data_IF_063032563603
#
_entry.id   IF_063032563603
#
_cell.length_a   1.000
_cell.length_b   1.000
_cell.length_c   1.000
_cell.angle_alpha   90.00
_cell.angle_beta   90.00
_cell.angle_gamma   90.00
#
_symmetry.space_group_name_H-M   'P 1'
#
loop_
_entity.id
_entity.type
_entity.pdbx_description
1 polymer ?
#
# COMPACT_ATOMS: atom_id res chain seq x y z
N UNK A 1 48.86 -26.71 26.75
CA UNK A 1 48.45 -27.06 25.67
C UNK A 1 47.19 -25.47 25.26
N UNK A 2 47.26 -24.44 24.94
CA UNK A 2 46.46 -23.35 25.16
C UNK A 2 45.54 -23.47 23.75
N UNK A 3 44.63 -23.71 23.18
CA UNK A 3 43.76 -23.39 22.07
C UNK A 3 43.89 -22.40 21.70
N UNK A 4 44.27 -21.47 20.60
CA UNK A 4 44.46 -20.69 20.21
C UNK A 4 42.94 -20.00 19.73
N UNK A 5 42.16 -19.08 20.10
CA UNK A 5 40.80 -19.09 19.05
C UNK A 5 41.41 -18.58 17.42
N UNK A 6 40.32 -18.96 16.62
CA UNK A 6 40.74 -18.32 15.56
C UNK A 6 40.05 -16.92 15.34
N UNK A 7 40.77 -16.01 14.66
CA UNK A 7 40.30 -14.70 13.92
C UNK A 7 39.05 -14.67 13.65
N UNK A 8 38.43 -13.48 13.99
CA UNK A 8 37.53 -12.97 13.86
C UNK A 8 37.83 -12.56 12.47
N UNK A 9 36.75 -13.05 11.26
CA UNK A 9 36.60 -12.59 9.75
C UNK A 9 36.68 -10.68 10.19
N UNK A 10 37.42 -10.45 9.15
CA UNK A 10 37.08 -8.81 9.07
C UNK A 10 36.43 -8.56 7.69
N UNK A 11 35.12 -7.81 8.08
CA UNK A 11 34.60 -7.27 7.15
C UNK A 11 35.17 -6.71 5.85
N UNK A 12 34.74 -7.10 4.88
CA UNK A 12 35.08 -6.67 3.58
C UNK A 12 34.58 -5.59 2.80
N UNK A 13 35.14 -4.32 3.12
CA UNK A 13 34.38 -3.17 2.65
C UNK A 13 33.77 -3.23 1.41
N UNK A 14 33.88 -3.81 0.60
CA UNK A 14 33.54 -4.03 -0.68
C UNK A 14 32.01 -4.91 -0.83
N UNK A 15 31.27 -4.80 0.11
CA UNK A 15 30.35 -5.75 0.20
C UNK A 15 29.50 -4.44 -0.06
N UNK A 16 28.53 -4.20 -0.76
CA UNK A 16 26.80 -3.33 -1.31
C UNK A 16 26.45 -3.32 -0.03
N UNK A 17 25.69 -2.24 0.53
CA UNK A 17 24.87 -2.78 1.49
C UNK A 17 23.68 -3.27 1.13
N UNK A 18 23.37 -4.12 2.35
CA UNK A 18 22.44 -4.95 2.06
C UNK A 18 21.06 -4.40 1.39
N UNK A 19 20.51 -4.80 0.59
CA UNK A 19 19.18 -4.55 0.09
C UNK A 19 18.32 -5.34 0.30
N UNK A 20 17.19 -4.30 0.46
CA UNK A 20 15.75 -4.22 1.14
C UNK A 20 14.93 -4.89 0.21
N UNK A 21 14.42 -6.51 -0.20
CA UNK A 21 13.59 -7.05 -0.67
C UNK A 21 12.18 -6.67 -0.85
N UNK A 22 11.55 -5.42 -1.16
CA UNK A 22 10.02 -5.14 -0.47
C UNK A 22 9.01 -5.16 -1.85
N UNK A 23 7.98 -5.88 -1.68
CA UNK A 23 6.79 -6.22 -2.30
C UNK A 23 6.55 -4.97 -2.52
N UNK A 24 5.66 -4.50 -3.31
CA UNK A 24 4.59 -3.27 -3.60
C UNK A 24 3.78 -3.30 -4.49
N UNK A 25 2.42 -3.32 -4.69
CA UNK A 25 1.38 -2.92 -5.40
C UNK A 25 0.78 -1.53 -5.97
N UNK A 26 1.12 -1.50 -6.95
CA UNK A 26 0.85 -0.27 -7.56
C UNK A 26 2.05 1.42 -7.70
N UNK A 27 1.91 2.23 -6.43
CA UNK A 27 2.40 3.16 -6.67
C UNK A 27 3.79 3.26 -6.26
N UNK A 28 4.86 3.36 -6.99
CA UNK A 28 6.32 3.62 -6.52
C UNK A 28 6.57 5.53 -5.92
N UNK A 29 5.55 6.22 -6.38
CA UNK A 29 6.03 7.67 -5.60
C UNK A 29 5.33 7.20 -3.97
N UNK A 30 4.59 6.69 -3.96
CA UNK A 30 4.32 6.52 -2.30
C UNK A 30 5.23 6.03 -1.52
N UNK A 31 5.71 4.35 -2.28
CA UNK A 31 6.97 3.90 -1.53
C UNK A 31 7.94 4.53 -1.72
N UNK A 32 8.55 5.40 -2.44
CA UNK A 32 9.47 6.65 -2.57
C UNK A 32 9.68 7.46 -1.53
N UNK A 33 8.36 7.73 -1.31
CA UNK A 33 8.25 9.21 -0.12
C UNK A 33 8.87 7.76 1.11
N UNK A 34 8.06 6.83 1.71
CA UNK A 34 8.10 6.18 2.61
C UNK A 34 9.92 6.53 2.71
N UNK A 35 10.95 5.93 1.74
CA UNK A 35 12.06 5.75 2.00
C UNK A 35 12.94 6.90 2.54
N UNK A 36 12.50 8.04 1.44
CA UNK A 36 12.72 9.14 1.80
C UNK A 36 12.67 9.71 3.15
N UNK A 37 11.54 9.85 3.53
CA UNK A 37 10.88 9.94 4.93
C UNK A 37 11.46 8.94 6.15
N UNK A 38 12.13 7.94 5.80
CA UNK A 38 12.84 7.06 6.89
C UNK A 38 14.18 7.62 7.00
N UNK A 39 14.91 8.53 5.81
CA UNK A 39 16.25 8.88 5.57
C UNK A 39 16.94 7.98 5.14
N UNK A 40 16.24 7.42 4.32
CA UNK A 40 17.10 6.20 3.27
C UNK A 40 17.49 6.37 2.08
N UNK A 41 18.63 5.41 1.60
CA UNK A 41 18.88 6.58 0.01
C UNK A 41 17.76 5.59 -0.66
N UNK A 42 17.65 5.96 -1.87
CA UNK A 42 16.60 4.89 -2.83
C UNK A 42 16.78 4.06 -3.57
N UNK A 43 18.12 3.43 -3.73
CA UNK A 43 18.87 1.94 -3.54
C UNK A 43 18.81 1.32 -2.47
N UNK A 44 18.57 1.57 -1.24
CA UNK A 44 18.73 0.68 -0.41
C UNK A 44 17.00 -0.02 -0.11
N UNK A 45 16.24 -0.16 -0.67
CA UNK A 45 15.02 -0.89 -1.04
C UNK A 45 15.20 -1.19 -2.82
N UNK A 46 15.13 -2.05 -2.77
CA UNK A 46 14.37 -3.07 -4.28
C UNK A 46 12.73 -3.41 -4.32
N UNK A 47 12.11 -2.53 -5.49
CA UNK A 47 10.89 -2.74 -5.08
C UNK A 47 10.46 -4.19 -5.88
N UNK A 48 9.77 -5.01 -5.64
CA UNK A 48 8.81 -5.68 -6.13
C UNK A 48 7.52 -6.50 -6.09
N UNK A 49 6.57 -6.30 -7.49
CA UNK A 49 5.67 -6.18 -7.52
C UNK A 49 4.67 -7.41 -7.27
N UNK A 50 3.68 -7.30 -6.66
CA UNK A 50 2.83 -8.53 -6.53
C UNK A 50 1.23 -7.88 -7.12
N UNK A 51 0.53 -8.78 -7.30
CA UNK A 51 -1.18 -8.27 -7.78
C UNK A 51 -1.95 -9.04 -6.48
N UNK A 52 -2.95 -8.14 -6.73
CA UNK A 52 -4.08 -7.83 -5.18
C UNK A 52 -4.65 -9.12 -5.57
N UNK A 53 -4.65 -10.12 -6.09
CA UNK A 53 -5.49 -11.34 -6.02
C UNK A 53 -4.43 -12.76 -6.16
N UNK A 54 -3.21 -12.45 -5.84
CA UNK A 54 -2.26 -13.30 -4.80
C UNK A 54 -1.20 -12.02 -3.86
N UNK A 55 -1.35 -11.58 -3.15
CA UNK A 55 -0.89 -10.87 -2.14
C UNK A 55 0.54 -10.95 -1.53
N UNK A 56 0.08 -12.30 -0.80
CA UNK A 56 0.58 -12.78 0.31
C UNK A 56 1.77 -13.94 0.17
N UNK A 57 1.63 -14.92 -1.48
CA UNK A 57 2.33 -15.99 -1.72
C UNK A 57 4.18 -15.85 -1.95
N UNK A 58 4.56 -14.54 -2.42
CA UNK A 58 5.83 -14.37 -2.40
C UNK A 58 6.87 -13.80 -1.74
N UNK A 59 5.73 -13.69 -0.34
CA UNK A 59 6.93 -13.10 1.06
C UNK A 59 6.59 -14.53 1.86
N UNK A 60 5.32 -15.75 1.42
CA UNK A 60 5.45 -16.19 2.27
C UNK A 60 6.30 -17.00 1.53
N UNK A 61 7.05 -17.37 0.64
CA UNK A 61 7.92 -18.02 -0.30
C UNK A 61 9.49 -17.59 0.24
N UNK A 62 9.58 -16.07 1.25
CA UNK A 62 11.02 -16.12 1.30
C UNK A 62 11.36 -15.31 -0.07
N UNK A 63 10.79 -14.59 -0.84
CA UNK A 63 11.44 -13.95 -2.00
C UNK A 63 11.57 -12.30 -1.89
N UNK A 64 10.97 -12.07 -0.92
CA UNK A 64 10.39 -10.32 0.12
C UNK A 64 11.09 -10.56 1.68
N UNK A 65 11.32 -9.62 2.09
CA UNK A 65 11.78 -9.59 3.64
C UNK A 65 10.84 -8.42 4.12
N UNK A 66 9.91 -7.93 2.98
CA UNK A 66 9.18 -6.80 3.74
C UNK A 66 7.79 -6.61 2.61
N UNK A 67 6.57 -6.41 2.69
CA UNK A 67 5.31 -5.88 1.71
C UNK A 67 4.62 -4.91 2.46
N UNK A 68 4.72 -3.59 1.48
CA UNK A 68 3.83 -2.32 2.07
C UNK A 68 2.20 -2.91 1.60
N UNK A 69 1.54 -3.17 3.17
CA UNK A 69 0.30 -3.26 3.14
C UNK A 69 -0.63 -2.14 3.42
N UNK A 70 -1.59 -1.75 2.76
CA UNK A 70 -2.59 -0.54 3.71
C UNK A 70 -4.00 -1.50 3.68
N UNK A 71 -4.01 -0.88 5.04
CA UNK A 71 -4.67 -0.92 6.41
C UNK A 71 -4.09 -2.06 7.47
N UNK A 72 -4.47 -2.45 8.27
CA UNK A 72 -3.60 -3.35 9.01
C UNK A 72 -4.46 -4.90 8.85
N UNK A 73 -4.00 -6.06 7.89
CA UNK A 73 -4.61 -7.12 7.45
C UNK A 73 -4.56 -7.94 8.48
N UNK A 74 -5.65 -8.85 9.22
CA UNK A 74 -5.35 -9.70 10.36
C UNK A 74 -5.34 -10.92 9.85
N UNK A 75 -3.74 -11.30 9.25
CA UNK A 75 -3.36 -12.43 8.65
C UNK A 75 -2.22 -12.83 9.51
N UNK A 76 -2.71 -14.14 10.50
CA UNK A 76 -2.34 -14.42 11.62
C UNK A 76 -0.55 -15.16 11.26
N UNK A 77 -0.55 -14.94 10.38
CA UNK A 77 1.24 -15.58 9.76
C UNK A 77 1.73 -14.37 9.89
N UNK A 78 1.47 -13.27 9.48
CA UNK A 78 2.23 -11.72 9.87
C UNK A 78 2.21 -10.89 10.65
N UNK A 79 3.85 -10.49 10.69
CA UNK A 79 3.49 -9.42 11.93
C UNK A 79 3.50 -7.80 11.02
N UNK A 80 2.70 -7.01 11.46
CA UNK A 80 2.44 -5.36 10.90
C UNK A 80 3.13 -4.32 11.46
N UNK A 81 3.98 -3.50 10.99
CA UNK A 81 4.35 -2.10 11.63
C UNK A 81 3.38 -1.85 12.24
N UNK A 82 3.53 -0.37 12.94
CA UNK A 82 2.81 1.00 12.79
C UNK A 82 2.76 1.67 11.57
N UNK A 83 1.98 2.40 11.11
CA UNK A 83 1.95 3.03 9.94
C UNK A 83 2.85 3.50 9.56
N UNK A 84 3.68 3.74 8.46
CA UNK A 84 4.54 4.40 7.65
C UNK A 84 4.20 5.54 6.90
N UNK A 85 2.99 5.55 6.59
CA UNK A 85 1.91 6.75 6.00
C UNK A 85 0.95 6.40 5.96
N UNK A 86 -0.17 7.30 5.68
CA UNK A 86 -1.41 7.62 5.30
C UNK A 86 -1.86 8.27 3.92
N UNK A 87 -2.22 7.42 3.50
CA UNK A 87 -3.05 7.22 2.00
C UNK A 87 -4.39 8.13 1.94
N UNK A 88 -4.06 9.25 1.43
CA UNK A 88 -5.24 9.63 0.95
C UNK A 88 -6.72 9.19 0.09
N UNK A 89 -7.60 9.27 0.36
CA UNK A 89 -8.80 8.49 -0.15
C UNK A 89 -9.05 8.89 -1.45
N UNK A 90 -9.10 8.02 -2.64
CA UNK A 90 -9.49 8.96 -4.24
C UNK A 90 -10.45 7.71 -4.85
N UNK A 91 -10.92 8.15 -6.04
CA UNK A 91 -11.89 6.84 -6.63
C UNK A 91 -11.12 7.01 -8.17
N UNK A 92 -10.73 5.95 -8.76
CA UNK A 92 -10.25 6.02 -10.17
C UNK A 92 -11.93 5.59 -11.03
N UNK A 93 -11.78 6.68 -12.23
CA UNK A 93 -12.95 6.59 -13.24
C UNK A 93 -11.96 6.62 -14.69
N UNK A 94 -12.85 6.18 -15.75
CA UNK A 94 -12.52 6.81 -16.86
C UNK A 94 -12.18 8.10 -16.86
N UNK A 95 -11.89 8.91 -18.39
CA UNK A 95 -11.19 10.44 -18.25
C UNK A 95 -12.65 10.95 -18.46
N UNK A 96 -13.47 10.08 -18.85
CA UNK A 96 -14.66 10.87 -19.51
C UNK A 96 -16.06 10.79 -18.28
N UNK A 97 -15.83 9.61 -17.36
CA UNK A 97 -16.56 9.88 -16.31
C UNK A 97 -17.48 11.10 -15.76
N UNK A 98 -18.67 10.72 -15.77
CA UNK A 98 -19.46 12.46 -15.07
C UNK A 98 -18.81 12.93 -13.85
N UNK A 99 -18.01 12.26 -12.89
CA UNK A 99 -17.36 12.27 -12.03
C UNK A 99 -16.30 13.43 -11.47
N UNK A 100 -15.56 13.17 -13.33
CA UNK A 100 -14.31 14.26 -13.54
C UNK A 100 -14.72 15.90 -13.77
N UNK A 101 -16.48 15.56 -13.53
CA UNK A 101 -16.78 17.07 -13.82
C UNK A 101 -17.55 17.68 -12.29
N UNK A 102 -17.39 17.17 -11.45
CA UNK A 102 -17.64 17.53 -10.40
C UNK A 102 -15.96 17.97 -9.70
N UNK A 103 -16.64 19.15 -8.37
CA UNK A 103 -15.44 20.03 -7.82
C UNK A 103 -14.65 19.09 -6.61
N UNK A 104 -15.91 18.26 -6.03
CA UNK A 104 -15.86 17.56 -4.64
C UNK A 104 -16.51 16.37 -4.35
N UNK A 105 -16.05 15.23 -4.25
CA UNK A 105 -16.42 14.23 -3.97
C UNK A 105 -16.83 13.76 -3.11
N UNK A 106 -17.79 12.71 -2.49
CA UNK A 106 -18.02 12.40 -1.40
C UNK A 106 -18.19 10.59 -1.55
N UNK A 107 -18.28 9.70 -0.76
CA UNK A 107 -18.72 8.12 -1.16
C UNK A 107 -19.92 8.18 -1.47
N UNK A 108 -20.98 9.00 -1.32
CA UNK A 108 -22.36 9.18 -1.56
C UNK A 108 -22.47 9.35 -3.12
N UNK A 109 -21.33 9.97 -3.92
CA UNK A 109 -21.52 10.20 -5.59
C UNK A 109 -20.76 9.04 -5.68
N UNK A 110 -20.02 8.41 -5.01
CA UNK A 110 -19.46 6.92 -5.76
C UNK A 110 -20.46 6.29 -5.20
N UNK A 111 -21.44 5.99 -4.44
CA UNK A 111 -22.95 5.53 -4.18
C UNK A 111 -23.47 4.87 -5.70
N UNK A 112 -22.89 6.17 -6.27
CA UNK A 112 -24.10 6.23 -7.90
C UNK A 112 -24.09 4.98 -8.72
N UNK A 113 -22.38 4.69 -8.55
CA UNK A 113 -21.74 3.75 -9.58
C UNK A 113 -21.47 2.26 -9.34
N UNK A 114 -21.10 1.52 -9.91
CA UNK A 114 -20.38 -0.17 -10.33
C UNK A 114 -18.87 0.22 -9.40
N UNK A 115 -18.11 0.00 -8.36
CA UNK A 115 -17.49 -0.52 -7.90
C UNK A 115 -16.74 -2.36 -8.12
N UNK A 116 -15.66 -2.39 -7.84
CA UNK A 116 -15.03 -3.68 -7.76
C UNK A 116 -15.19 -4.64 -6.57
N UNK A 117 -15.29 -5.72 -7.21
CA UNK A 117 -15.44 -6.69 -6.16
C UNK A 117 -14.26 -7.02 -5.63
N UNK A 118 -14.35 -7.89 -4.02
CA UNK A 118 -13.10 -8.39 -3.18
C UNK A 118 -12.45 -9.29 -4.22
N UNK A 119 -11.44 -9.31 -5.17
CA UNK A 119 -10.58 -10.68 -5.14
C UNK A 119 -10.04 -11.84 -4.01
N UNK A 120 -10.32 -13.05 -4.78
CA UNK A 120 -10.45 -14.14 -4.00
C UNK A 120 -9.80 -14.59 -2.97
N UNK A 121 -8.37 -14.47 -3.45
CA UNK A 121 -7.37 -14.36 -2.23
C UNK A 121 -6.52 -13.50 -1.57
N UNK A 122 -7.65 -12.10 -1.36
CA UNK A 122 -7.57 -10.83 -1.02
C UNK A 122 -8.11 -10.76 0.32
N UNK A 123 -7.63 -10.23 1.60
CA UNK A 123 -8.30 -10.33 3.08
C UNK A 123 -10.04 -9.71 3.17
N UNK A 124 -11.20 -9.75 3.03
CA UNK A 124 -12.79 -9.26 2.67
C UNK A 124 -12.38 -8.40 3.95
N UNK A 125 -12.18 -8.17 5.46
CA UNK A 125 -12.10 -6.99 6.05
C UNK A 125 -11.23 -6.03 5.30
N UNK A 126 -9.65 -6.08 4.90
CA UNK A 126 -9.26 -4.93 4.20
C UNK A 126 -9.66 -4.72 3.64
N UNK A 127 -10.22 -4.98 2.06
CA UNK A 127 -11.59 -4.78 1.01
C UNK A 127 -12.67 -4.12 1.74
N UNK A 128 -13.57 -4.33 2.61
CA UNK A 128 -14.62 -3.77 3.11
C UNK A 128 -14.03 -2.16 3.56
N UNK A 129 -12.62 -1.81 3.83
CA UNK A 129 -11.89 -0.63 4.56
C UNK A 129 -11.48 0.15 3.08
N UNK A 130 -11.44 -0.63 1.70
CA UNK A 130 -11.01 0.20 0.78
C UNK A 130 -12.07 0.25 -0.05
N UNK A 131 -13.38 -0.53 -0.70
CA UNK A 131 -14.23 -0.50 -0.79
C UNK A 131 -15.47 -0.71 0.64
N UNK A 132 -16.14 0.06 0.71
CA UNK A 132 -16.90 0.12 2.06
C UNK A 132 -18.37 -0.46 1.61
N UNK A 133 -19.26 -1.59 2.20
CA UNK A 133 -20.20 -1.80 1.88
C UNK A 133 -21.65 -0.66 1.43
N UNK A 134 -21.23 0.27 2.30
CA UNK A 134 -22.88 1.10 2.24
C UNK A 134 -21.69 2.43 2.02
N UNK A 135 -22.50 3.34 2.10
CA UNK A 135 -22.09 4.84 1.85
C UNK A 135 -22.78 5.28 3.30
N UNK A 136 -22.38 6.71 4.16
CA UNK A 136 -23.23 7.87 5.29
C UNK A 136 -24.72 7.70 5.28
N UNK A 137 -25.15 7.70 4.29
CA UNK A 137 -26.94 7.76 3.76
C UNK A 137 -27.47 6.02 4.50
N UNK A 138 -26.87 4.74 4.16
CA UNK A 138 -26.97 3.62 4.50
C UNK A 138 -27.12 3.10 2.89
N UNK A 139 -27.03 3.81 1.54
CA UNK A 139 -26.95 3.50 0.26
C UNK A 139 -26.07 2.29 0.23
N UNK A 140 -26.04 0.92 -0.72
CA UNK A 140 -25.23 -0.12 -0.92
C UNK A 140 -24.50 0.44 -2.12
N UNK A 141 -23.03 0.01 -1.97
CA UNK A 141 -21.74 0.35 -2.85
C UNK A 141 -22.29 -1.31 -3.66
N UNK A 142 -22.53 -1.31 -4.85
CA UNK A 142 -22.45 -2.06 -5.88
C UNK A 142 -21.08 -2.48 -6.42
N UNK A 143 -20.71 -3.88 -5.64
CA UNK A 143 -19.39 -4.26 -6.14
C UNK A 143 -19.54 -5.51 -7.02
N UNK A 144 -19.35 -4.78 -8.65
CA UNK A 144 -19.95 -6.07 -9.39
C UNK A 144 -18.98 -5.97 -9.81
N UNK A 145 -17.83 -5.56 -10.86
CA UNK A 145 -17.19 -5.75 -11.84
C UNK A 145 -15.77 -6.81 -11.00
N UNK A 146 -15.01 -7.77 -11.36
CA UNK A 146 -14.10 -8.48 -10.94
C UNK A 146 -12.43 -7.30 -10.56
N UNK A 147 -12.13 -8.10 -9.73
CA UNK A 147 -10.80 -7.43 -9.59
C UNK A 147 -9.74 -8.22 -9.65
N UNK A 148 -8.55 -7.86 -10.77
CA UNK A 148 -7.50 -9.00 -10.89
C UNK A 148 -6.13 -8.22 -11.28
N UNK A 149 -5.89 -7.12 -12.24
CA UNK A 149 -4.77 -6.71 -12.67
C UNK A 149 -5.18 -4.83 -12.05
N UNK A 150 -4.36 -3.78 -12.10
CA UNK A 150 -4.39 -2.69 -12.29
C UNK A 150 -5.09 -2.53 -14.00
N UNK A 151 -3.83 -3.55 -15.05
CA UNK A 151 -4.66 -2.91 -16.40
C UNK A 151 -5.94 -3.70 -16.55
N UNK A 152 -6.68 -4.73 -15.94
CA UNK A 152 -7.72 -5.03 -16.24
C UNK A 152 -9.11 -4.25 -15.77
N UNK A 153 -9.02 -3.30 -14.43
CA UNK A 153 -9.28 -2.24 -13.66
C UNK A 153 -9.72 -1.43 -14.98
N UNK A 154 -8.86 -0.80 -15.51
CA UNK A 154 -8.33 0.11 -16.32
C UNK A 154 -9.43 0.09 -17.17
N UNK A 155 -9.71 -1.18 -17.91
CA UNK A 155 -10.16 -1.25 -19.22
C UNK A 155 -11.28 -1.21 -18.80
N UNK A 156 -11.94 -1.67 -17.54
CA UNK A 156 -13.19 -1.51 -17.35
C UNK A 156 -13.53 0.09 -17.13
N UNK A 157 -12.44 0.39 -16.69
CA UNK A 157 -12.81 2.20 -16.14
C UNK A 157 -13.25 3.02 -17.63
N UNK A 158 -12.24 2.35 -18.38
CA UNK A 158 -12.64 3.45 -19.61
C UNK A 158 -13.45 2.82 -20.81
N UNK A 159 -13.76 2.01 -20.18
CA UNK A 159 -15.38 1.31 -21.17
C UNK A 159 -16.61 1.52 -21.03
N UNK A 160 -16.47 2.38 -19.59
CA UNK A 160 -18.00 2.54 -19.29
C UNK A 160 -18.37 3.10 -18.15
N UNK A 161 -19.06 3.31 -17.15
CA UNK A 161 -19.45 4.19 -15.90
C UNK A 161 -18.80 3.58 -14.34
N UNK A 162 -18.28 2.60 -14.29
CA UNK A 162 -17.67 1.60 -13.77
C UNK A 162 -16.56 3.19 -12.43
N UNK A 163 -16.44 2.71 -11.37
CA UNK A 163 -15.86 3.58 -10.43
C UNK A 163 -14.81 2.60 -9.64
N UNK A 164 -13.64 2.86 -8.92
CA UNK A 164 -13.09 2.15 -8.14
C UNK A 164 -12.78 3.05 -6.89
N UNK A 165 -12.99 2.99 -5.57
CA UNK A 165 -12.83 3.56 -4.62
C UNK A 165 -11.30 3.06 -3.99
N UNK A 166 -10.47 3.62 -4.01
CA UNK A 166 -9.10 3.74 -3.48
C UNK A 166 -8.54 4.73 -3.17
N UNK A 167 -7.08 4.84 -3.36
CA UNK A 167 -5.87 5.62 -2.69
C UNK A 167 -5.79 7.14 -4.08
N UNK A 168 -5.06 7.93 -3.26
CA UNK A 168 -4.73 9.00 -4.27
C UNK A 168 -3.29 8.72 -5.22
N UNK A 169 -2.45 7.93 -4.37
CA UNK A 169 -1.09 7.32 -4.73
C UNK A 169 -1.97 6.26 -6.30
N UNK A 170 -2.98 5.64 -6.09
CA UNK A 170 -3.10 4.95 -7.31
C UNK A 170 -3.01 5.77 -8.63
N UNK A 171 -2.76 7.09 -8.76
CA UNK A 171 -2.82 8.39 -9.77
C UNK A 171 -1.86 7.86 -10.60
N UNK A 172 -0.10 7.61 -9.54
CA UNK A 172 0.87 7.16 -10.49
C UNK A 172 1.20 5.99 -11.08
N UNK A 173 -0.06 5.23 -11.29
CA UNK A 173 0.14 3.66 -11.63
C UNK A 173 -0.61 3.42 -12.71
N UNK A 174 -1.78 3.97 -12.66
CA UNK A 174 -2.83 4.22 -13.96
C UNK A 174 -2.13 4.61 -15.12
N UNK A 175 -2.84 3.60 -16.20
CA UNK A 175 -2.27 3.64 -17.79
C UNK A 175 -3.39 5.41 -17.67
N UNK A 176 -2.87 6.05 -19.08
CA UNK A 176 -3.89 6.90 -19.62
C UNK A 176 -5.22 6.72 -20.07
N UNK A 177 -6.06 7.49 -19.88
CA UNK A 177 -7.66 6.97 -19.87
C UNK A 177 -8.43 7.01 -18.22
N UNK A 178 -7.38 7.05 -17.50
CA UNK A 178 -7.82 6.86 -15.95
C UNK A 178 -7.57 8.11 -15.02
N UNK A 179 -8.34 8.62 -15.08
CA UNK A 179 -8.15 9.80 -13.78
C UNK A 179 -8.53 9.29 -12.25
N UNK A 180 -7.80 9.90 -11.66
CA UNK A 180 -8.13 9.55 -9.69
C UNK A 180 -8.47 10.86 -9.21
N UNK A 181 -9.91 10.64 -8.21
CA UNK A 181 -10.24 12.03 -8.00
C UNK A 181 -10.43 11.68 -6.55
N UNK A 182 -9.53 12.62 -6.03
CA UNK A 182 -9.79 12.36 -4.44
C UNK A 182 -11.50 12.40 -3.81
N UNK A 183 -11.50 11.58 -2.74
CA UNK A 183 -12.49 11.91 -2.15
C UNK A 183 -12.61 11.96 -0.88
N UNK A 184 -13.39 13.15 -0.61
CA UNK A 184 -13.94 13.94 1.18
C UNK A 184 -14.73 12.67 2.13
N UNK A 185 -14.39 13.27 3.16
CA UNK A 185 -15.00 12.51 4.10
C UNK A 185 -14.73 11.36 4.97
N UNK A 186 -13.79 11.00 3.99
CA UNK A 186 -13.23 9.43 4.49
C UNK A 186 -12.00 9.55 5.26
N UNK A 187 -11.75 9.11 6.25
CA UNK A 187 -10.29 9.01 6.58
C UNK A 187 -9.46 8.47 6.08
N UNK A 188 -7.97 9.03 6.21
CA UNK A 188 -6.90 8.58 4.83
C UNK A 188 -6.66 7.05 5.41
N UNK A 189 -6.20 6.02 4.45
CA UNK A 189 -5.92 4.48 4.74
C UNK A 189 -4.53 4.63 5.02
N UNK A 190 -4.39 3.94 6.50
CA UNK A 190 -3.27 3.47 6.70
C UNK A 190 -2.32 2.55 6.52
N UNK A 191 -1.35 2.92 6.20
CA UNK A 191 0.03 1.92 4.99
C UNK A 191 0.96 1.36 6.17
N UNK A 192 1.50 -0.05 6.14
CA UNK A 192 2.28 -0.40 7.37
C UNK A 192 3.00 -1.03 6.31
N UNK A 193 4.21 -1.68 6.89
CA UNK A 193 5.41 -2.58 6.76
C UNK A 193 4.49 -4.36 7.39
N UNK A 194 4.45 -5.47 6.21
CA UNK A 194 4.20 -6.61 6.73
C UNK A 194 5.68 -7.34 6.84
N UNK A 195 5.39 -8.39 7.55
CA UNK A 195 6.81 -9.04 7.39
C UNK A 195 6.13 -11.15 7.73
N UNK A 196 6.84 -11.89 7.76
CA UNK A 196 6.63 -13.27 8.13
C UNK A 196 6.64 -13.72 9.70
N UNK A 197 5.89 -13.86 10.75
CA UNK A 197 5.46 -14.11 11.96
C UNK A 197 6.63 -15.12 12.22
N UNK A 198 7.46 -14.92 13.27
CA UNK A 198 8.24 -15.85 13.47
C UNK A 198 9.57 -16.08 12.70
N UNK A 199 9.86 -15.00 11.90
CA UNK A 199 11.48 -14.73 10.84
C UNK A 199 12.14 -13.75 11.56
N UNK A 200 12.55 -13.94 11.78
CA UNK A 200 14.00 -12.63 12.49
C UNK A 200 14.11 -11.97 11.46
N UNK A 201 13.56 -10.44 11.57
CA UNK A 201 13.97 -9.58 10.64
C UNK A 201 15.57 -9.37 10.51
N UNK A 202 16.58 -9.13 9.11
CA UNK A 202 17.60 -8.76 9.23
C UNK A 202 18.02 -7.26 9.83
N UNK A 203 19.35 -7.14 10.67
CA UNK A 203 19.08 -6.46 11.70
C UNK A 203 19.19 -4.78 10.73
N UNK A 204 19.65 -4.14 9.24
CA UNK A 204 19.40 -3.43 8.57
C UNK A 204 17.47 -3.24 8.38
N UNK A 205 16.57 -4.58 7.66
CA UNK A 205 15.22 -4.43 7.99
C UNK A 205 15.10 -3.71 8.66
N UNK A 206 15.20 -4.24 10.09
CA UNK A 206 14.30 -3.55 11.33
C UNK A 206 14.53 -2.50 11.25
N UNK A 207 15.98 -1.73 11.30
CA UNK A 207 16.20 -0.46 11.49
C UNK A 207 15.38 0.55 10.54
N UNK A 208 15.00 -0.18 9.36
CA UNK A 208 14.49 0.71 8.02
C UNK A 208 13.08 0.56 8.51
N UNK A 209 12.28 -0.78 9.22
CA UNK A 209 11.13 -0.36 10.15
C UNK A 209 10.78 0.55 10.90
N UNK A 210 11.95 0.54 11.94
CA UNK A 210 11.85 1.37 12.91
C UNK A 210 11.96 2.97 12.47
N UNK A 211 12.90 3.17 11.42
CA UNK A 211 12.88 4.55 10.59
C UNK A 211 11.92 4.93 10.49
N UNK A 212 10.91 4.15 9.42
CA UNK A 212 9.93 4.80 8.79
C UNK A 212 8.64 5.42 9.92
N UNK A 213 8.90 4.23 10.77
CA UNK A 213 7.50 4.18 11.58
C UNK A 213 7.53 5.90 12.24
N UNK A 214 9.03 6.27 12.83
CA UNK A 214 9.21 6.99 13.78
C UNK A 214 9.35 8.30 12.51
N UNK A 215 9.52 8.46 11.38
CA UNK A 215 9.21 9.49 10.55
C UNK A 215 7.64 9.58 10.28
N UNK A 216 6.80 8.61 9.75
CA UNK A 216 5.39 9.38 10.12
C UNK A 216 4.71 9.13 11.09
N UNK A 217 5.38 8.83 12.90
CA UNK A 217 4.64 9.44 13.77
C UNK A 217 5.42 10.93 14.11
N UNK A 218 6.37 11.76 13.63
CA UNK A 218 6.83 12.72 13.59
C UNK A 218 5.89 13.90 12.80
N UNK A 219 5.82 13.17 11.28
CA UNK A 219 4.83 14.36 10.45
C UNK A 219 3.60 13.98 11.04
N UNK A 220 2.80 13.44 11.88
CA UNK A 220 1.58 13.40 12.24
C UNK A 220 1.65 14.35 13.64
N UNK A 221 2.50 14.06 14.11
CA UNK A 221 2.71 14.84 15.57
C UNK A 221 2.33 16.08 14.89
N UNK A 222 3.30 16.71 13.97
CA UNK A 222 3.45 18.25 13.49
C UNK A 222 1.87 18.56 12.72
N UNK A 223 1.21 17.66 12.05
CA UNK A 223 0.44 18.03 11.58
C UNK A 223 -1.01 18.19 12.38
N UNK A 224 -1.12 17.77 13.73
CA UNK A 224 -2.30 18.23 14.65
C UNK A 224 -1.78 19.40 14.78
N UNK A 225 -3.11 20.75 14.59
CA UNK A 225 -3.13 21.89 15.37
C UNK A 225 -3.18 21.91 16.73
N UNK A 226 -2.11 22.66 17.18
CA UNK A 226 -2.27 22.94 18.82
C UNK A 226 -3.55 23.80 18.87
N UNK A 227 -4.38 22.77 19.71
CA UNK A 227 -5.57 23.67 20.44
C UNK A 227 -5.39 24.76 21.15
#
# INVERSE_FOLDING_TARGET
>A
MTASAPPARAEDPAAGSPVIRCGLHASHTMADRIVAGAGWPADAVRWLPFEVDDPFTALRAGQMDLMVVKYLPRTPDLEISRPVWHDPRAVAVGADHPLTRRGALTLEDVADFADFRCPTDFPPEVWDEVVPRTAPSGRPIRRVHPMTTVQAMADVLVAGDAVHLSFLSLATAVPAGVEVLPVHGLPPGPVALAWLRGSPLPGHVARFVRDAENAEAARTATAEPVR
#
